data_IF_774734239900
#
_entry.id   IF_774734239900
#
_cell.length_a   1.000
_cell.length_b   1.000
_cell.length_c   1.000
_cell.angle_alpha   90.00
_cell.angle_beta   90.00
_cell.angle_gamma   90.00
#
_symmetry.space_group_name_H-M   'P 1'
#
loop_
_entity.id
_entity.type
_entity.pdbx_description
1 polymer ?
#
# COMPACT_ATOMS: atom_id res chain seq x y z
N UNK A 1 18.33 -15.36 -20.38
CA UNK A 1 17.29 -16.21 -19.43
C UNK A 1 17.71 -17.71 -19.23
N UNK A 2 16.88 -17.95 -17.78
CA UNK A 2 17.13 -18.93 -17.25
C UNK A 2 16.08 -19.55 -16.54
N UNK A 3 16.38 -20.88 -17.08
CA UNK A 3 15.38 -22.42 -17.21
C UNK A 3 15.90 -23.51 -16.02
N UNK A 4 14.90 -23.88 -15.09
CA UNK A 4 15.39 -25.42 -14.21
C UNK A 4 14.63 -26.51 -15.13
N UNK A 5 15.51 -27.68 -14.81
CA UNK A 5 14.89 -28.78 -15.15
C UNK A 5 15.37 -29.89 -13.76
N UNK A 6 14.24 -30.49 -13.49
CA UNK A 6 14.68 -30.94 -11.97
C UNK A 6 15.19 -32.75 -12.48
N UNK A 7 15.72 -33.32 -11.87
CA UNK A 7 16.34 -34.65 -12.22
C UNK A 7 15.92 -35.66 -12.97
N UNK A 8 14.43 -35.35 -12.94
CA UNK A 8 13.33 -36.17 -14.12
C UNK A 8 13.44 -35.47 -15.46
N UNK A 9 14.06 -34.45 -15.80
CA UNK A 9 14.09 -34.13 -17.57
C UNK A 9 12.95 -32.77 -17.08
N UNK A 10 12.31 -32.66 -16.14
CA UNK A 10 10.51 -31.30 -16.35
C UNK A 10 11.06 -30.76 -15.94
N UNK A 11 10.45 -29.71 -17.18
CA UNK A 11 10.73 -28.22 -16.62
C UNK A 11 9.85 -27.70 -15.58
N UNK A 12 10.69 -26.57 -14.77
CA UNK A 12 10.28 -25.52 -13.54
C UNK A 12 8.84 -24.93 -14.39
N UNK A 13 8.24 -24.85 -13.40
CA UNK A 13 6.77 -23.96 -13.52
C UNK A 13 6.24 -23.96 -11.95
N UNK A 14 6.06 -21.88 -12.00
CA UNK A 14 5.44 -21.80 -10.46
C UNK A 14 6.60 -21.45 -9.56
N UNK A 15 6.23 -21.30 -8.61
CA UNK A 15 7.41 -21.33 -7.19
C UNK A 15 7.84 -22.62 -6.94
N UNK A 16 8.82 -23.35 -7.06
CA UNK A 16 9.58 -23.93 -6.88
C UNK A 16 11.29 -24.09 -5.69
N UNK A 17 11.00 -24.55 -5.25
CA UNK A 17 12.26 -24.89 -4.29
C UNK A 17 12.99 -25.66 -4.86
N UNK A 18 14.85 -24.81 -5.39
CA UNK A 18 15.56 -25.47 -5.43
C UNK A 18 16.95 -25.58 -4.44
N UNK A 19 17.34 -26.44 -3.93
CA UNK A 19 17.70 -26.24 -2.15
C UNK A 19 17.31 -25.60 -1.56
N UNK A 20 17.50 -24.57 -0.71
CA UNK A 20 17.50 -23.62 0.24
C UNK A 20 16.22 -23.09 -0.33
N UNK A 21 16.30 -22.66 -1.40
CA UNK A 21 15.95 -21.42 -1.87
C UNK A 21 14.73 -21.78 -2.59
N UNK A 22 13.98 -20.89 -2.93
CA UNK A 22 12.66 -20.66 -3.41
C UNK A 22 12.97 -19.67 -5.08
N UNK A 23 12.58 -19.98 -5.61
CA UNK A 23 12.64 -19.39 -7.16
C UNK A 23 10.84 -19.46 -7.59
N UNK A 24 10.74 -18.46 -8.88
CA UNK A 24 9.38 -18.58 -9.56
C UNK A 24 9.63 -18.49 -10.63
N UNK A 25 8.81 -19.65 -11.79
CA UNK A 25 9.49 -19.78 -13.17
C UNK A 25 7.62 -19.87 -13.72
N UNK A 26 7.71 -18.80 -14.75
CA UNK A 26 6.13 -18.22 -15.35
C UNK A 26 5.65 -19.77 -16.19
N UNK A 27 4.58 -19.61 -15.34
CA UNK A 27 3.60 -21.06 -15.35
C UNK A 27 2.77 -20.38 -16.66
N UNK A 28 2.41 -19.33 -17.27
CA UNK A 28 1.87 -18.75 -18.81
C UNK A 28 1.59 -19.78 -20.28
N UNK A 29 1.07 -20.11 -20.66
CA UNK A 29 0.46 -20.80 -22.01
C UNK A 29 0.99 -20.21 -22.92
N UNK A 30 1.28 -19.18 -22.72
CA UNK A 30 1.96 -18.02 -23.87
C UNK A 30 3.41 -19.19 -24.04
N UNK A 31 2.87 -18.95 -25.74
CA UNK A 31 4.53 -20.12 -26.06
C UNK A 31 6.08 -19.73 -25.54
N UNK A 32 6.20 -18.24 -25.45
CA UNK A 32 7.42 -17.41 -25.53
C UNK A 32 7.61 -17.27 -24.44
N UNK A 33 7.21 -17.56 -22.99
CA UNK A 33 7.71 -17.00 -21.73
C UNK A 33 7.66 -18.47 -20.86
N UNK A 34 7.10 -19.96 -21.16
CA UNK A 34 7.05 -20.68 -20.06
C UNK A 34 8.29 -20.86 -19.77
N UNK A 35 8.39 -21.47 -18.27
CA UNK A 35 9.19 -21.61 -17.77
C UNK A 35 10.83 -20.94 -17.04
N UNK A 36 10.66 -19.44 -17.66
CA UNK A 36 11.53 -18.83 -17.70
C UNK A 36 11.92 -18.24 -15.89
N UNK A 37 12.85 -18.40 -15.54
CA UNK A 37 12.97 -17.60 -14.06
C UNK A 37 12.73 -16.33 -14.09
N UNK A 38 11.74 -15.56 -12.93
CA UNK A 38 11.34 -14.15 -12.63
C UNK A 38 12.81 -13.76 -11.99
N UNK A 39 13.23 -12.87 -12.47
CA UNK A 39 14.48 -12.15 -11.98
C UNK A 39 14.01 -10.62 -11.51
N UNK A 40 14.75 -9.95 -10.23
CA UNK A 40 14.16 -8.58 -10.18
C UNK A 40 13.03 -7.72 -10.03
N UNK A 41 11.88 -8.50 -10.04
CA UNK A 41 10.52 -8.47 -10.12
C UNK A 41 9.37 -8.76 -9.24
N UNK A 42 8.11 -7.86 -9.57
CA UNK A 42 7.13 -8.47 -8.41
C UNK A 42 6.14 -9.53 -9.00
N UNK A 43 6.06 -10.30 -8.82
CA UNK A 43 5.14 -11.54 -9.44
C UNK A 43 3.63 -11.89 -8.55
N UNK A 44 2.68 -11.82 -9.58
CA UNK A 44 1.42 -12.05 -8.76
C UNK A 44 1.22 -13.28 -9.09
N UNK A 45 0.17 -14.24 -8.75
CA UNK A 45 0.13 -15.41 -8.65
C UNK A 45 -0.49 -15.89 -7.61
N UNK A 46 -1.94 -16.68 -7.82
CA UNK A 46 -2.91 -17.12 -6.99
C UNK A 46 -3.27 -16.00 -6.03
N UNK A 47 -3.33 -14.49 -6.52
CA UNK A 47 -3.86 -13.28 -5.55
C UNK A 47 -3.07 -13.49 -4.54
N UNK A 48 -1.59 -13.91 -4.88
CA UNK A 48 -0.62 -13.19 -3.98
C UNK A 48 0.47 -12.56 -4.58
N UNK A 49 1.40 -11.69 -4.20
CA UNK A 49 2.57 -11.39 -4.50
C UNK A 49 3.48 -11.58 -4.19
N UNK A 50 5.05 -11.87 -5.00
CA UNK A 50 6.18 -12.17 -4.67
C UNK A 50 6.83 -11.16 -5.04
N UNK A 51 8.21 -11.25 -4.75
CA UNK A 51 9.60 -10.68 -4.97
C UNK A 51 10.63 -11.70 -5.38
N UNK A 52 11.37 -11.13 -6.41
CA UNK A 52 12.46 -12.29 -6.63
C UNK A 52 13.25 -11.51 -6.84
N UNK A 53 14.69 -11.49 -6.35
CA UNK A 53 15.66 -10.81 -6.22
C UNK A 53 16.45 -11.03 -7.69
N UNK A 54 17.50 -10.27 -7.95
CA UNK A 54 18.82 -10.60 -9.42
C UNK A 54 18.94 -11.63 -9.62
N UNK A 55 19.21 -12.48 -8.37
CA UNK A 55 19.87 -13.78 -8.92
C UNK A 55 18.30 -15.07 -8.95
N UNK A 56 17.25 -13.93 -9.16
CA UNK A 56 15.96 -15.06 -9.15
C UNK A 56 15.55 -16.29 -7.56
N UNK A 57 16.25 -15.88 -6.81
CA UNK A 57 15.59 -16.01 -5.22
C UNK A 57 14.54 -15.13 -4.84
N UNK A 58 13.91 -15.68 -4.26
CA UNK A 58 12.35 -15.04 -3.95
C UNK A 58 12.93 -14.29 -2.27
N UNK A 59 12.09 -13.69 -1.95
CA UNK A 59 12.81 -12.73 -0.67
C UNK A 59 11.90 -13.63 0.66
N UNK A 60 12.26 -13.91 0.81
CA UNK A 60 11.49 -14.52 2.59
C UNK A 60 10.96 -13.40 3.54
N UNK A 61 10.88 -12.65 3.61
CA UNK A 61 11.23 -11.00 4.38
C UNK A 61 11.73 -10.19 4.12
N UNK A 62 11.21 -9.06 4.92
CA UNK A 62 11.43 -7.56 5.01
C UNK A 62 11.63 -7.02 4.06
N UNK A 63 11.31 -5.30 3.97
CA UNK A 63 11.41 -4.19 3.19
C UNK A 63 12.65 -4.61 1.94
N UNK A 64 11.80 -4.06 1.25
CA UNK A 64 12.20 -4.12 -0.81
C UNK A 64 11.44 -2.72 -1.06
N UNK A 65 12.41 -2.27 -2.05
CA UNK A 65 11.92 -1.21 -2.89
C UNK A 65 11.61 -1.33 -4.35
N UNK A 66 10.77 -1.17 -5.05
CA UNK A 66 10.73 -1.82 -6.56
C UNK A 66 9.64 -0.65 -7.01
N UNK A 67 10.36 -0.12 -8.12
CA UNK A 67 10.35 1.42 -8.50
C UNK A 67 10.29 2.57 -7.40
N UNK A 68 9.33 3.34 -7.25
CA UNK A 68 8.93 4.33 -6.50
C UNK A 68 8.62 4.07 -5.42
N UNK A 69 7.83 2.48 -5.08
CA UNK A 69 7.00 2.11 -3.52
C UNK A 69 7.89 0.91 -3.53
N UNK A 70 7.81 0.95 -2.06
CA UNK A 70 8.10 0.03 -0.59
C UNK A 70 7.20 -0.62 -0.51
N UNK A 71 7.59 -2.03 -0.30
CA UNK A 71 6.98 -3.39 -0.18
C UNK A 71 7.24 -4.27 1.15
N UNK A 72 6.75 -4.39 1.74
CA UNK A 72 6.86 -5.87 3.13
C UNK A 72 6.78 -7.03 2.94
N UNK A 73 8.36 -7.94 2.92
CA UNK A 73 7.13 -9.42 2.72
C UNK A 73 7.27 -9.79 3.86
N UNK A 74 6.70 -10.94 4.27
CA UNK A 74 6.80 -11.88 5.07
C UNK A 74 6.18 -13.44 4.56
N UNK A 75 6.73 -14.85 5.01
CA UNK A 75 6.98 -15.86 4.53
C UNK A 75 7.05 -16.02 3.28
N UNK A 76 7.67 -15.06 2.26
CA UNK A 76 7.90 -14.74 0.63
C UNK A 76 6.40 -14.03 0.38
N UNK A 77 5.56 -13.57 0.68
CA UNK A 77 4.83 -13.20 0.38
C UNK A 77 4.66 -11.55 0.76
N UNK A 78 4.23 -10.43 -0.04
CA UNK A 78 3.90 -9.20 0.24
C UNK A 78 2.78 -9.42 0.78
N UNK A 79 2.72 -8.43 1.97
CA UNK A 79 1.84 -8.34 2.97
C UNK A 79 1.19 -7.22 2.98
N UNK A 80 -0.26 -7.02 2.52
CA UNK A 80 -1.36 -6.07 2.15
C UNK A 80 -2.45 -5.68 3.18
N UNK A 81 -3.04 -4.61 2.64
CA UNK A 81 -3.83 -4.00 3.76
C UNK A 81 -3.65 -4.14 5.41
N UNK A 82 -2.43 -3.47 5.77
CA UNK A 82 -2.28 -3.37 7.30
C UNK A 82 -1.42 -2.60 7.50
N UNK A 83 -1.49 -1.80 8.27
CA UNK A 83 -0.50 -1.23 9.51
C UNK A 83 0.81 -1.50 9.27
N UNK A 84 1.88 -0.74 9.42
CA UNK A 84 3.17 -1.48 9.86
C UNK A 84 4.14 0.01 10.01
N UNK A 85 5.29 -0.47 10.43
CA UNK A 85 6.52 0.49 10.77
C UNK A 85 7.35 0.71 9.80
N UNK A 86 7.88 1.67 9.27
CA UNK A 86 9.93 1.39 8.28
C UNK A 86 10.59 1.92 9.26
N UNK A 87 11.54 1.61 9.92
CA UNK A 87 12.40 2.75 10.52
C UNK A 87 11.25 3.22 11.85
N UNK A 88 12.00 4.45 11.59
CA UNK A 88 10.35 5.19 12.73
C UNK A 88 9.30 5.70 12.23
N UNK A 89 9.13 5.68 10.64
CA UNK A 89 7.88 5.83 9.90
C UNK A 89 6.90 5.10 10.17
N UNK A 90 5.68 5.62 10.50
CA UNK A 90 4.73 4.84 10.54
C UNK A 90 3.77 4.95 9.35
N UNK A 91 2.58 3.43 8.78
CA UNK A 91 2.58 3.50 7.33
C UNK A 91 1.46 2.52 7.28
N UNK A 92 0.64 2.00 6.04
CA UNK A 92 0.09 1.81 5.92
C UNK A 92 0.55 0.81 4.20
N UNK A 93 0.27 -0.29 4.25
CA UNK A 93 0.47 -1.28 3.06
C UNK A 93 -0.95 -1.30 2.42
N UNK A 94 -1.24 -0.98 0.86
CA UNK A 94 -2.57 -1.00 0.50
C UNK A 94 -2.58 -2.25 -0.13
N UNK A 95 -3.89 -2.80 -0.77
CA UNK A 95 -4.43 -3.87 -1.23
C UNK A 95 -3.17 -4.67 -2.65
N UNK A 96 -2.44 -3.70 -3.22
CA UNK A 96 -0.92 -4.01 -3.89
C UNK A 96 -0.03 -4.35 -2.86
N UNK A 97 -0.16 -3.99 -1.69
CA UNK A 97 1.18 -4.19 -1.10
C UNK A 97 2.60 -2.97 -1.08
N UNK A 98 2.13 -1.63 -1.50
CA UNK A 98 2.66 -0.51 -1.73
C UNK A 98 2.63 0.27 -0.31
N UNK A 99 3.49 1.00 0.37
CA UNK A 99 3.76 1.29 1.59
C UNK A 99 3.24 2.76 1.26
N UNK A 100 2.94 3.52 1.79
CA UNK A 100 2.71 4.75 2.16
C UNK A 100 2.24 5.23 3.03
N UNK A 101 2.32 6.81 3.39
CA UNK A 101 1.79 7.30 4.11
C UNK A 101 1.48 8.93 4.27
N UNK A 102 0.83 9.50 4.84
CA UNK A 102 0.20 10.58 4.66
C UNK A 102 -1.15 10.10 4.00
N UNK A 103 -1.38 11.18 3.13
CA UNK A 103 -2.88 10.46 2.16
C UNK A 103 -2.94 9.49 1.75
N UNK A 104 -4.24 8.37 1.64
CA UNK A 104 -4.66 7.42 1.32
C UNK A 104 -5.60 7.39 0.64
N UNK A 105 -5.47 7.65 -0.47
CA UNK A 105 -7.02 7.28 -1.78
C UNK A 105 -7.42 5.95 -2.33
N UNK A 106 -8.67 5.81 -1.52
CA UNK A 106 -9.10 4.33 -1.70
C UNK A 106 -10.28 4.48 -3.03
N UNK A 107 -10.48 5.75 -3.29
CA UNK A 107 -11.56 5.73 -4.56
C UNK A 107 -11.66 7.38 -4.60
N UNK A 108 -11.45 8.02 -5.72
CA UNK A 108 -11.39 9.41 -6.34
C UNK A 108 -13.12 9.22 -6.64
N UNK A 109 -13.34 8.51 -6.92
CA UNK A 109 -14.82 8.64 -7.69
C UNK A 109 -16.04 8.66 -6.31
N UNK A 110 -15.38 7.95 -4.88
CA UNK A 110 -16.47 8.03 -3.72
C UNK A 110 -15.64 9.29 -2.72
N UNK A 111 -15.14 9.94 -3.24
CA UNK A 111 -13.93 10.72 -2.09
C UNK A 111 -13.49 9.99 -0.88
N UNK A 112 -13.42 8.44 -1.36
CA UNK A 112 -12.51 7.94 -0.23
C UNK A 112 -11.10 7.74 0.28
N UNK A 113 -10.90 9.20 0.75
CA UNK A 113 -9.35 9.63 1.06
C UNK A 113 -9.34 9.37 2.71
N UNK A 114 -8.65 8.84 3.18
CA UNK A 114 -7.94 8.76 4.68
C UNK A 114 -6.77 9.42 4.18
N UNK A 115 -6.42 9.88 6.10
CA UNK A 115 -4.77 10.27 6.60
C UNK A 115 -4.97 9.37 7.52
N UNK A 116 -3.19 9.00 7.13
CA UNK A 116 -2.04 8.27 7.94
C UNK A 116 -1.00 9.17 9.17
N UNK A 117 -1.33 9.59 10.19
CA UNK A 117 -1.01 10.15 11.01
C UNK A 117 0.48 9.63 11.38
N UNK A 118 1.85 10.09 10.37
CA UNK A 118 2.69 9.81 11.04
C UNK A 118 3.15 9.51 12.74
N UNK A 119 2.42 10.43 13.24
CA UNK A 119 2.71 10.85 14.47
C UNK A 119 1.96 9.94 15.27
N UNK A 120 0.66 9.62 15.28
CA UNK A 120 -0.03 8.60 15.86
C UNK A 120 -0.22 7.09 15.71
N UNK A 121 1.41 6.64 15.58
CA UNK A 121 1.62 4.96 15.57
C UNK A 121 0.94 4.41 14.30
N UNK A 122 0.72 4.70 12.82
CA UNK A 122 0.59 4.24 11.93
C UNK A 122 -1.23 3.81 12.06
N UNK A 123 -1.95 4.23 12.43
CA UNK A 123 -3.50 4.58 12.28
C UNK A 123 -3.84 5.54 11.48
N UNK A 124 -4.84 5.51 10.66
CA UNK A 124 -5.78 5.99 10.22
C UNK A 124 -6.48 7.48 11.23
N UNK A 125 -6.48 8.67 10.89
CA UNK A 125 -7.11 9.46 11.41
C UNK A 125 -8.90 9.14 11.74
N UNK A 126 -9.40 8.77 12.87
CA UNK A 126 -10.69 8.52 12.55
C UNK A 126 -11.26 9.47 13.79
N UNK A 127 -12.45 9.75 14.10
CA UNK A 127 -13.27 10.65 14.27
C UNK A 127 -12.90 11.96 15.10
N UNK A 128 -12.06 12.88 14.19
CA UNK A 128 -11.37 13.63 14.79
C UNK A 128 -11.21 14.37 13.47
N UNK A 129 -10.38 15.99 13.84
CA UNK A 129 -10.56 17.37 13.22
C UNK A 129 -8.53 17.15 13.55
N UNK A 130 -8.16 17.52 12.09
CA UNK A 130 -6.39 17.58 12.02
C UNK A 130 -6.52 18.65 10.97
N UNK A 131 -5.39 19.54 11.22
CA UNK A 131 -4.71 20.62 10.91
C UNK A 131 -3.81 19.84 9.86
N UNK A 132 -3.50 19.73 8.77
CA UNK A 132 -2.84 19.17 7.50
C UNK A 132 -2.39 19.81 6.05
N UNK A 133 -1.10 20.41 6.32
CA UNK A 133 -0.49 21.58 5.57
C UNK A 133 -1.13 22.84 5.39
N UNK A 134 -1.32 23.13 6.18
CA UNK A 134 -2.23 24.81 6.60
C UNK A 134 -4.10 24.26 6.23
N UNK A 135 -4.84 23.42 6.38
CA UNK A 135 -5.99 22.89 6.18
C UNK A 135 -6.22 22.18 7.44
N UNK A 136 -7.56 22.26 8.02
CA UNK A 136 -8.12 21.85 8.51
C UNK A 136 -9.45 20.63 8.27
N UNK A 137 -9.11 19.40 8.48
CA UNK A 137 -9.94 18.01 7.70
C UNK A 137 -10.70 17.26 8.98
N UNK A 138 -11.55 17.05 8.55
CA UNK A 138 -12.60 15.86 9.65
C UNK A 138 -12.52 14.96 8.73
N UNK A 139 -12.60 14.09 9.58
CA UNK A 139 -12.02 12.15 10.13
C UNK A 139 -13.37 11.42 10.28
N UNK A 140 -14.30 10.60 9.74
CA UNK A 140 -15.39 10.01 10.54
C UNK A 140 -15.00 8.94 10.96
N UNK A 141 -15.33 8.32 12.04
CA UNK A 141 -15.60 6.88 12.74
C UNK A 141 -14.80 6.23 11.74
N UNK A 142 -14.95 5.74 10.34
CA UNK A 142 -13.99 4.60 9.42
C UNK A 142 -12.57 5.73 9.15
N UNK A 143 -12.79 6.84 9.63
CA UNK A 143 -11.51 7.16 8.94
C UNK A 143 -11.15 7.78 7.69
N UNK A 144 -12.57 8.42 7.09
CA UNK A 144 -12.75 8.84 5.36
C UNK A 144 -12.91 10.45 5.60
N UNK A 145 -11.91 11.37 5.06
CA UNK A 145 -12.29 12.25 4.90
C UNK A 145 -13.66 12.86 4.85
N UNK A 146 -13.91 13.88 5.69
CA UNK A 146 -16.03 14.10 5.11
C UNK A 146 -15.67 15.71 5.00
N UNK A 147 -16.00 16.08 3.36
CA UNK A 147 -16.06 17.31 2.80
C UNK A 147 -17.58 17.98 3.05
N UNK A 148 -18.68 16.99 3.46
CA UNK A 148 -19.90 17.60 4.04
C UNK A 148 -20.02 17.40 5.97
N UNK A 149 -20.04 18.36 6.27
CA UNK A 149 -19.86 17.99 7.60
C UNK A 149 -21.69 18.32 8.19
N UNK A 150 -22.28 18.37 7.35
CA UNK A 150 -23.91 19.08 8.49
C UNK A 150 -24.29 18.27 9.20
N UNK A 151 -23.52 16.59 8.83
CA UNK A 151 -24.49 15.39 9.85
C UNK A 151 -23.61 15.45 11.04
N UNK A 152 -22.49 16.18 11.30
CA UNK A 152 -21.65 15.81 12.46
C UNK A 152 -21.85 16.79 13.21
N UNK A 153 -22.30 18.19 12.69
CA UNK A 153 -21.89 19.09 13.29
C UNK A 153 -23.47 19.90 13.35
N UNK A 154 -24.29 20.49 14.37
CA UNK A 154 -25.44 20.82 13.81
C UNK A 154 -25.48 22.71 14.84
N UNK A 155 -25.74 23.55 14.14
CA UNK A 155 -25.19 24.71 14.36
C UNK A 155 -25.65 25.14 16.05
N UNK A 156 -25.10 26.38 16.59
CA UNK A 156 -24.95 27.46 15.59
C UNK A 156 -23.41 27.58 15.30
N UNK A 157 -23.52 27.80 14.20
CA UNK A 157 -22.30 28.15 13.53
C UNK A 157 -21.37 29.60 13.96
N UNK A 158 -20.30 29.86 13.97
CA UNK A 158 -19.39 31.63 13.45
C UNK A 158 -18.50 30.93 12.16
N UNK A 159 -19.04 32.53 11.49
CA UNK A 159 -18.75 32.65 10.18
C UNK A 159 -17.17 33.25 10.26
N UNK A 160 -16.39 33.37 9.80
CA UNK A 160 -14.82 33.91 10.24
C UNK A 160 -14.85 34.45 8.38
N UNK A 161 -14.47 35.37 7.91
CA UNK A 161 -14.53 35.78 6.10
C UNK A 161 -13.21 36.94 6.53
N UNK A 162 -11.82 35.99 5.92
CA UNK A 162 -10.81 36.55 5.74
C UNK A 162 -10.77 36.87 4.57
N UNK A 163 -11.28 38.45 4.29
CA UNK A 163 -11.22 38.84 2.79
C UNK A 163 -10.38 39.50 2.06
N UNK A 164 -9.03 39.41 2.79
CA UNK A 164 -7.71 39.95 2.18
C UNK A 164 -7.16 38.29 1.06
N UNK A 165 -7.44 37.54 1.67
CA UNK A 165 -7.33 36.22 1.69
C UNK A 165 -8.39 34.84 0.92
N UNK A 166 -9.35 35.68 0.44
CA UNK A 166 -10.99 34.92 0.39
C UNK A 166 -10.33 33.69 0.81
N UNK A 167 -10.53 33.83 2.33
CA UNK A 167 -10.83 32.28 3.15
C UNK A 167 -12.30 32.68 4.06
N UNK A 168 -12.86 31.87 3.75
CA UNK A 168 -14.05 32.19 4.93
C UNK A 168 -13.80 30.63 5.64
N UNK A 169 -13.88 30.50 7.11
CA UNK A 169 -13.67 29.65 8.12
C UNK A 169 -14.90 29.75 8.58
N UNK A 170 -15.04 28.44 8.94
CA UNK A 170 -16.84 28.30 10.09
C UNK A 170 -16.38 27.43 10.89
N UNK A 171 -16.42 28.07 12.04
CA UNK A 171 -16.41 27.44 13.41
C UNK A 171 -17.63 26.69 14.01
N UNK A 172 -17.44 25.65 15.03
CA UNK A 172 -18.52 25.29 15.65
C UNK A 172 -18.73 25.28 16.80
N UNK A 173 -19.59 25.96 17.85
CA UNK A 173 -19.36 26.38 19.16
C UNK A 173 -19.69 24.90 19.78
#
# INVERSE_FOLDING_TARGET
RSYYFNSKGKLASGKTKIGNNYYFFATSNSSTHRGWMYKNTLIRYQNRWYYAASNGVLKKSGWKKVGKYWYYLQNYTVVTNKNIKRGSVNGYLDSQGRFSTGWVIYSDYYDQVRYIDPDSGSKYLTNTRRWIDGKLYYFDKNGFRRNDLTSIYRGPYYLEVDKTNGVMTVYTS
#
